data_IF_357228743350
#
_entry.id   IF_357228743350
#
_cell.length_a   1.000
_cell.length_b   1.000
_cell.length_c   1.000
_cell.angle_alpha   90.00
_cell.angle_beta   90.00
_cell.angle_gamma   90.00
#
_symmetry.space_group_name_H-M   'P 1'
#
loop_
_entity.id
_entity.type
_entity.pdbx_description
1 polymer ?
#
# COMPACT_ATOMS: atom_id res chain seq x y z
N UNK A 1 25.70 25.97 7.61
CA UNK A 1 24.38 25.52 6.11
C UNK A 1 23.49 26.73 5.65
N UNK A 2 24.47 26.87 4.60
CA UNK A 2 23.83 27.86 4.23
C UNK A 2 22.55 27.89 3.08
N UNK A 3 21.64 29.15 2.87
CA UNK A 3 20.35 29.15 2.07
C UNK A 3 19.92 28.63 0.90
N UNK A 4 21.38 28.80 0.43
CA UNK A 4 22.06 27.40 -0.93
C UNK A 4 22.01 26.14 -0.90
N UNK A 5 22.65 25.49 0.10
CA UNK A 5 22.49 24.00 0.13
C UNK A 5 21.13 23.59 0.19
N UNK A 6 19.58 24.77 0.90
CA UNK A 6 18.91 24.05 1.31
C UNK A 6 18.04 23.96 -0.82
N UNK A 7 18.19 24.77 -1.36
CA UNK A 7 17.81 25.33 -2.74
C UNK A 7 18.34 24.26 -3.67
N UNK A 8 19.37 23.20 -3.64
CA UNK A 8 19.98 22.43 -4.12
C UNK A 8 19.63 20.91 -3.69
N UNK A 9 19.20 20.78 -2.35
CA UNK A 9 18.39 19.46 -2.09
C UNK A 9 17.15 19.24 -2.28
N UNK A 10 16.76 20.78 -2.81
CA UNK A 10 15.08 20.48 -3.19
C UNK A 10 14.52 20.28 -4.74
N UNK A 11 16.28 20.91 -5.22
CA UNK A 11 15.77 20.75 -6.67
C UNK A 11 16.40 19.32 -7.36
N UNK A 12 16.96 18.85 -6.39
CA UNK A 12 17.15 17.12 -6.61
C UNK A 12 16.13 16.07 -6.05
N UNK A 13 15.18 16.30 -5.29
CA UNK A 13 13.96 15.72 -5.31
C UNK A 13 12.95 15.94 -5.84
N UNK A 14 12.79 17.24 -6.80
CA UNK A 14 12.14 17.41 -8.12
C UNK A 14 12.46 16.55 -9.05
N UNK A 15 13.31 16.37 -9.00
CA UNK A 15 14.34 15.82 -10.67
C UNK A 15 13.94 14.31 -11.06
N UNK A 16 13.27 13.75 -10.06
CA UNK A 16 12.39 12.25 -10.71
C UNK A 16 10.28 12.84 -11.14
N UNK A 17 10.30 13.64 -11.77
CA UNK A 17 9.58 13.48 -12.88
C UNK A 17 9.59 12.93 -13.72
N UNK A 18 9.69 11.53 -14.43
CA UNK A 18 10.24 11.04 -15.77
C UNK A 18 8.36 11.54 -15.86
N UNK A 19 8.21 11.95 -17.09
CA UNK A 19 7.62 12.17 -17.83
C UNK A 19 6.81 10.73 -18.17
N UNK A 20 5.98 10.01 -17.53
CA UNK A 20 5.30 8.74 -17.31
C UNK A 20 4.23 8.78 -18.62
N UNK A 21 5.03 8.46 -20.08
CA UNK A 21 4.07 8.75 -21.19
C UNK A 21 2.40 8.40 -20.64
N UNK A 22 1.60 9.10 -21.54
CA UNK A 22 0.30 8.84 -21.53
C UNK A 22 -0.32 7.67 -21.63
N UNK A 23 0.57 6.99 -22.80
CA UNK A 23 0.22 5.46 -23.35
C UNK A 23 0.74 4.66 -21.89
N UNK A 24 1.76 4.74 -21.30
CA UNK A 24 2.08 3.92 -20.18
C UNK A 24 1.27 4.05 -19.05
N UNK A 25 0.59 4.80 -18.78
CA UNK A 25 -0.30 5.24 -17.87
C UNK A 25 -1.53 4.38 -18.38
N UNK A 26 -2.38 4.67 -19.43
CA UNK A 26 -3.60 3.89 -20.03
C UNK A 26 -2.84 2.30 -19.71
N UNK A 27 -2.55 2.07 -20.38
CA UNK A 27 -1.79 0.64 -20.30
C UNK A 27 -1.49 0.37 -18.95
N UNK A 28 -1.09 0.59 -17.54
CA UNK A 28 -1.25 0.00 -16.68
C UNK A 28 -2.32 -0.21 -16.08
N UNK A 29 -3.56 1.03 -16.14
CA UNK A 29 -4.60 1.18 -15.82
C UNK A 29 -5.76 0.37 -16.36
N UNK A 30 -5.47 0.35 -17.50
CA UNK A 30 -6.09 -1.21 -18.65
C UNK A 30 -5.27 -2.58 -18.30
N UNK A 31 -4.33 -2.61 -17.45
CA UNK A 31 -3.97 -4.24 -17.36
C UNK A 31 -4.35 -4.61 -16.04
N UNK A 32 -4.27 -3.35 -15.06
CA UNK A 32 -4.93 -3.15 -13.41
C UNK A 32 -6.49 -3.88 -13.50
N UNK A 33 -7.42 -2.88 -14.54
CA UNK A 33 -8.75 -3.21 -14.69
C UNK A 33 -9.14 -4.46 -15.01
N UNK A 34 -8.55 -4.95 -16.27
CA UNK A 34 -8.32 -6.31 -16.94
C UNK A 34 -8.45 -7.40 -15.32
N UNK A 35 -7.58 -7.07 -14.87
CA UNK A 35 -7.15 -8.05 -13.94
C UNK A 35 -8.12 -8.10 -12.60
N UNK A 36 -8.46 -7.21 -12.33
CA UNK A 36 -9.58 -6.60 -11.32
C UNK A 36 -11.01 -7.48 -11.40
N UNK A 37 -11.33 -6.90 -13.17
CA UNK A 37 -12.54 -7.89 -13.37
C UNK A 37 -12.51 -9.59 -13.47
N UNK A 38 -11.44 -9.59 -13.21
CA UNK A 38 -11.34 -11.39 -13.59
C UNK A 38 -11.42 -12.10 -12.31
N UNK A 39 -11.00 -11.08 -11.48
CA UNK A 39 -10.88 -11.51 -9.96
C UNK A 39 -12.20 -11.02 -9.25
N UNK A 40 -12.91 -10.11 -9.97
CA UNK A 40 -14.43 -9.94 -9.37
C UNK A 40 -15.02 -11.20 -10.19
N UNK A 41 -14.78 -11.97 -11.27
CA UNK A 41 -15.47 -13.44 -11.88
C UNK A 41 -15.10 -14.05 -11.40
N UNK A 42 -13.66 -14.51 -10.83
CA UNK A 42 -13.37 -15.36 -10.15
C UNK A 42 -13.78 -15.67 -8.63
N UNK A 43 -13.96 -14.60 -7.99
CA UNK A 43 -14.67 -14.42 -6.61
C UNK A 43 -16.13 -14.74 -6.56
N UNK A 44 -16.79 -14.31 -7.95
CA UNK A 44 -18.58 -15.29 -7.78
C UNK A 44 -18.46 -16.57 -7.22
N UNK A 45 -17.48 -17.22 -7.62
CA UNK A 45 -17.88 -18.93 -7.25
C UNK A 45 -17.34 -18.96 -6.05
N UNK A 46 -16.48 -18.11 -5.03
CA UNK A 46 -16.11 -18.39 -3.79
C UNK A 46 -17.50 -17.30 -2.82
N UNK A 47 -17.62 -16.37 -3.43
CA UNK A 47 -18.37 -15.43 -2.43
C UNK A 47 -19.44 -14.86 -3.16
N UNK A 48 -20.47 -14.53 -2.24
CA UNK A 48 -21.99 -15.14 -2.98
C UNK A 48 -22.34 -13.24 -2.14
N UNK A 49 -22.02 -12.31 -1.35
CA UNK A 49 -22.62 -11.19 -0.76
C UNK A 49 -21.96 -9.85 -1.59
N UNK A 50 -23.24 -9.51 -2.07
CA UNK A 50 -23.28 -8.35 -2.60
C UNK A 50 -22.02 -7.28 -2.24
N UNK A 51 -22.18 -7.19 -0.95
CA UNK A 51 -21.10 -6.56 0.16
C UNK A 51 -19.42 -6.41 -0.70
N UNK A 52 -19.17 -8.04 -0.86
CA UNK A 52 -17.59 -7.91 -1.46
C UNK A 52 -17.39 -7.42 -2.68
N UNK A 53 -18.71 -7.36 -3.63
CA UNK A 53 -18.54 -6.64 -4.76
C UNK A 53 -18.02 -4.91 -4.45
N UNK A 54 -18.44 -4.65 -3.70
CA UNK A 54 -18.66 -2.73 -3.19
C UNK A 54 -17.06 -2.65 -2.50
N UNK A 55 -16.72 -3.27 -1.58
CA UNK A 55 -15.91 -3.47 -0.66
C UNK A 55 -14.13 -3.84 -1.46
N UNK A 56 -14.64 -4.72 -2.87
CA UNK A 56 -13.25 -5.05 -3.47
C UNK A 56 -13.62 -3.80 -4.65
N UNK A 57 -14.37 -2.90 -4.83
CA UNK A 57 -14.47 -2.12 -6.13
C UNK A 57 -13.68 -0.55 -5.27
N UNK A 58 -14.07 -0.56 -3.90
CA UNK A 58 -13.46 0.61 -2.65
C UNK A 58 -12.15 0.40 -2.90
N UNK A 59 -11.54 -0.46 -2.57
CA UNK A 59 -10.41 -1.04 -2.32
C UNK A 59 -9.62 -1.21 -3.63
N UNK A 60 -10.15 -1.59 -4.87
CA UNK A 60 -9.70 -1.48 -5.99
C UNK A 60 -8.87 -0.13 -6.41
N UNK A 61 -9.53 1.20 -6.86
CA UNK A 61 -10.20 2.08 -6.86
C UNK A 61 -9.16 2.75 -6.48
N UNK A 62 -9.52 2.86 -4.66
CA UNK A 62 -8.28 3.51 -4.00
C UNK A 62 -6.94 3.13 -3.69
N UNK A 63 -6.42 2.02 -3.95
CA UNK A 63 -5.36 1.48 -4.26
C UNK A 63 -4.38 1.62 -5.00
N UNK A 64 -5.29 1.63 -6.31
CA UNK A 64 -4.58 2.19 -7.68
C UNK A 64 -4.32 3.67 -7.41
N UNK A 65 -5.22 4.21 -7.39
CA UNK A 65 -4.71 5.57 -7.23
C UNK A 65 -3.76 6.15 -6.03
N UNK A 66 -3.85 5.22 -5.29
CA UNK A 66 -2.60 5.57 -4.40
C UNK A 66 -0.81 5.01 -4.80
N UNK A 67 -1.43 3.84 -5.76
CA UNK A 67 0.03 3.30 -6.02
C UNK A 67 0.13 4.47 -7.11
N UNK A 68 -0.59 5.03 -7.52
CA UNK A 68 -0.37 6.40 -9.34
C UNK A 68 0.40 7.28 -8.43
N UNK A 69 -0.26 7.71 -6.96
CA UNK A 69 0.13 8.89 -6.73
C UNK A 69 1.74 8.82 -5.83
N UNK A 70 1.75 7.72 -5.17
CA UNK A 70 2.95 7.25 -4.99
C UNK A 70 4.08 7.14 -5.51
N UNK A 71 3.66 6.61 -6.99
CA UNK A 71 5.09 6.34 -8.48
C UNK A 71 5.27 7.68 -8.60
N UNK A 72 4.65 8.78 -7.97
CA UNK A 72 4.57 10.09 -8.68
C UNK A 72 5.72 11.26 -7.89
N UNK A 73 4.84 10.59 -6.53
CA UNK A 73 5.05 12.11 -5.54
C UNK A 73 5.76 11.67 -4.52
N UNK A 74 6.16 10.07 -3.90
CA UNK A 74 6.35 9.42 -3.00
C UNK A 74 5.84 9.69 -1.73
N UNK A 75 4.75 10.03 -1.75
CA UNK A 75 3.88 10.77 -0.73
C UNK A 75 2.65 9.60 -0.65
N UNK A 76 2.16 9.15 -0.06
CA UNK A 76 0.61 8.78 0.40
C UNK A 76 -0.81 9.89 0.80
N UNK A 77 -1.36 10.44 -0.21
CA UNK A 77 -2.41 11.35 0.12
C UNK A 77 -3.40 10.71 0.95
N UNK A 78 -3.53 12.03 2.28
CA UNK A 78 -4.13 11.75 3.66
C UNK A 78 -6.07 11.32 2.76
N UNK A 79 -5.99 11.94 1.96
CA UNK A 79 -7.35 12.30 1.37
C UNK A 79 -7.72 10.87 0.94
N UNK A 80 -7.24 9.97 0.35
CA UNK A 80 -7.62 8.83 -0.17
C UNK A 80 -7.48 7.76 1.05
N UNK A 81 -6.28 7.74 2.05
CA UNK A 81 -5.78 6.61 2.87
C UNK A 81 -6.91 7.13 3.79
N UNK A 82 -7.40 7.84 4.74
CA UNK A 82 -8.64 8.04 5.44
C UNK A 82 -9.84 7.55 5.34
N UNK A 83 -10.42 7.62 3.94
CA UNK A 83 -11.43 7.47 3.92
C UNK A 83 -11.16 5.54 3.22
N UNK A 84 -10.14 5.46 3.05
CA UNK A 84 -10.18 3.93 2.70
C UNK A 84 -10.08 3.61 4.31
N UNK A 85 -9.61 3.74 5.08
CA UNK A 85 -9.86 3.27 6.59
C UNK A 85 -11.06 3.56 7.24
N UNK A 86 -11.73 4.39 6.94
CA UNK A 86 -12.84 4.52 7.52
C UNK A 86 -13.99 3.35 6.86
N UNK A 87 -13.68 3.79 5.38
CA UNK A 87 -15.01 2.64 4.37
C UNK A 87 -14.61 1.18 4.97
N UNK A 88 -13.27 0.61 5.64
CA UNK A 88 -12.95 -0.92 6.01
C UNK A 88 -13.93 -0.62 6.97
N UNK A 89 -13.67 -0.08 8.43
CA UNK A 89 -14.49 0.46 9.71
C UNK A 89 -15.93 -0.21 9.58
N UNK A 90 -16.26 1.07 8.20
CA UNK A 90 -17.74 0.98 7.76
C UNK A 90 -18.55 -0.25 7.56
N UNK A 91 -17.68 -1.36 6.50
CA UNK A 91 -18.09 -1.87 5.63
C UNK A 91 -17.69 -3.33 6.77
N UNK A 92 -16.96 -3.22 7.62
CA UNK A 92 -16.71 -4.46 8.97
C UNK A 92 -18.27 -4.13 9.97
N UNK A 93 -18.56 -2.61 10.15
CA UNK A 93 -19.92 -2.29 10.92
C UNK A 93 -21.26 -2.79 10.68
N UNK A 94 -21.37 -3.16 9.10
CA UNK A 94 -22.62 -3.32 8.51
C UNK A 94 -22.19 -5.16 8.49
N UNK A 95 -21.30 -5.04 8.17
CA UNK A 95 -21.79 -6.99 7.47
C UNK A 95 -21.13 -7.89 8.75
N UNK A 96 -20.65 -7.46 9.59
CA UNK A 96 -20.05 -8.24 10.83
C UNK A 96 -19.48 -7.32 12.28
N UNK A 97 -20.67 -6.80 12.48
CA UNK A 97 -20.75 -6.08 13.88
C UNK A 97 -19.83 -6.52 14.71
N UNK A 98 -20.04 -7.77 15.30
CA UNK A 98 -19.31 -8.25 16.23
C UNK A 98 -17.57 -8.43 16.55
N UNK A 99 -17.51 -8.24 15.30
CA UNK A 99 -15.62 -8.06 15.35
C UNK A 99 -15.02 -6.78 14.60
N UNK A 100 -16.13 -5.59 14.67
CA UNK A 100 -15.45 -4.07 15.08
C UNK A 100 -14.37 -3.57 15.84
N UNK A 101 -14.55 -4.29 17.18
CA UNK A 101 -13.60 -3.95 17.75
C UNK A 101 -12.54 -4.59 17.14
N UNK A 102 -12.16 -5.84 16.99
CA UNK A 102 -10.68 -6.33 16.70
C UNK A 102 -10.39 -5.41 15.26
N UNK A 103 -11.19 -5.06 14.09
CA UNK A 103 -10.94 -4.43 13.12
C UNK A 103 -10.74 -3.14 13.62
N UNK A 104 -10.76 -2.38 14.48
CA UNK A 104 -10.18 -0.86 15.09
C UNK A 104 -9.15 -1.08 15.65
N UNK A 105 -8.93 -2.21 16.35
CA UNK A 105 -7.58 -3.04 17.28
C UNK A 105 -6.76 -3.12 16.13
N UNK A 106 -7.03 -3.54 15.23
CA UNK A 106 -6.54 -3.72 13.80
C UNK A 106 -6.02 -2.31 13.32
N UNK A 107 -6.41 -1.51 12.80
CA UNK A 107 -6.31 -0.15 12.78
C UNK A 107 -5.39 0.75 13.81
N UNK A 108 -5.48 0.55 14.63
CA UNK A 108 -4.39 1.21 15.45
C UNK A 108 -3.45 0.33 15.91
N UNK A 109 -3.02 -0.86 15.76
CA UNK A 109 -2.14 -1.84 15.75
C UNK A 109 -1.17 -1.66 14.80
N UNK A 110 -1.82 -1.64 13.42
CA UNK A 110 -1.06 -1.55 11.94
C UNK A 110 -0.71 -0.20 12.09
N UNK A 111 -1.14 1.02 12.41
CA UNK A 111 -0.52 2.29 12.88
C UNK A 111 0.73 2.15 13.51
N UNK A 112 0.74 2.01 14.95
CA UNK A 112 1.38 1.59 15.50
C UNK A 112 2.59 0.79 15.83
N UNK A 113 2.79 0.05 14.70
CA UNK A 113 3.50 -1.27 14.34
C UNK A 113 4.74 -0.44 13.92
N UNK A 114 4.11 0.52 12.65
CA UNK A 114 5.10 0.86 11.67
C UNK A 114 5.46 2.23 12.08
N UNK A 115 4.60 2.95 13.21
CA UNK A 115 5.06 4.00 13.61
C UNK A 115 6.55 3.75 14.49
N UNK A 116 6.47 2.44 15.27
CA UNK A 116 7.26 2.03 16.18
C UNK A 116 8.51 1.30 15.56
N UNK A 117 8.66 0.63 14.36
CA UNK A 117 9.66 0.16 13.40
C UNK A 117 10.64 1.49 12.71
N UNK A 118 9.52 2.78 12.29
CA UNK A 118 10.39 4.23 12.52
C UNK A 118 10.90 4.41 13.60
N UNK A 119 10.21 4.53 14.64
CA UNK A 119 11.27 5.02 15.54
C UNK A 119 12.52 4.57 16.43
N UNK A 120 12.69 3.28 15.95
CA UNK A 120 13.49 2.30 16.46
C UNK A 120 14.53 2.44 15.41
N UNK A 121 13.95 2.38 14.23
CA UNK A 121 15.19 2.87 13.10
C UNK A 121 15.82 4.03 13.17
N UNK A 122 14.87 5.47 13.32
CA UNK A 122 14.99 6.54 13.53
C UNK A 122 16.45 6.54 14.75
N UNK A 123 16.26 5.65 15.63
CA UNK A 123 17.02 5.67 17.00
C UNK A 123 18.25 5.03 16.78
N UNK A 124 18.69 4.33 16.04
CA UNK A 124 19.28 3.49 15.73
C UNK A 124 20.62 4.52 14.26
N UNK A 125 19.29 4.85 13.52
CA UNK A 125 20.30 5.40 11.86
C UNK A 125 20.22 7.01 11.83
N UNK A 126 19.82 7.69 13.05
CA UNK A 126 19.44 8.90 13.06
C UNK A 126 18.78 9.73 12.42
N UNK A 127 17.88 8.61 10.86
CA UNK A 127 17.22 9.00 9.78
C UNK A 127 16.12 8.56 9.77
N UNK A 128 15.29 9.14 9.05
CA UNK A 128 13.58 8.61 9.04
C UNK A 128 13.73 7.55 7.65
N UNK A 129 13.75 6.38 8.04
CA UNK A 129 14.16 5.13 7.17
C UNK A 129 12.12 4.57 6.54
N UNK A 130 11.29 5.28 7.11
CA UNK A 130 9.90 4.80 7.00
C UNK A 130 8.72 5.79 6.61
N UNK A 131 8.28 6.37 5.48
CA UNK A 131 7.02 7.21 5.37
C UNK A 131 6.02 6.76 6.29
N UNK A 132 5.62 7.63 7.20
CA UNK A 132 4.54 8.12 7.84
C UNK A 132 2.84 7.51 6.99
N UNK A 133 3.25 7.83 6.00
CA UNK A 133 2.36 7.65 4.89
C UNK A 133 1.84 5.90 4.98
N UNK A 134 2.89 4.90 4.83
CA UNK A 134 2.96 3.60 5.02
C UNK A 134 1.96 2.92 6.09
N UNK A 135 2.28 4.20 6.90
CA UNK A 135 1.77 3.76 8.60
C UNK A 135 0.47 3.60 8.54
N UNK A 136 -0.14 4.81 7.48
CA UNK A 136 -1.77 4.73 7.68
C UNK A 136 -2.17 4.00 6.73
N UNK A 137 -1.54 3.36 5.90
CA UNK A 137 -2.07 2.36 4.52
C UNK A 137 -2.23 0.88 5.45
N UNK A 138 -1.07 0.84 6.39
CA UNK A 138 -0.96 0.00 6.81
C UNK A 138 -2.06 -0.16 8.22
N UNK A 139 -2.33 0.94 8.43
CA UNK A 139 -3.55 1.08 9.73
C UNK A 139 -4.74 0.69 8.68
N UNK A 140 -5.20 1.19 7.84
CA UNK A 140 -6.69 0.99 6.64
C UNK A 140 -6.31 -0.45 6.61
N UNK A 141 -4.98 -1.34 5.95
CA UNK A 141 -5.18 -2.69 5.89
C UNK A 141 -5.61 -3.44 7.62
N UNK A 142 -5.13 -3.02 8.39
CA UNK A 142 -5.77 -3.41 9.73
C UNK A 142 -7.38 -3.40 10.19
N UNK A 143 -7.89 -1.95 9.53
CA UNK A 143 -9.38 -1.41 9.61
C UNK A 143 -10.34 -2.80 8.58
N UNK A 144 -9.40 -2.80 7.17
CA UNK A 144 -10.24 -3.64 5.99
C UNK A 144 -10.08 -5.37 6.67
N UNK A 145 -8.57 -5.93 7.66
CA UNK A 145 -8.72 -7.13 7.82
C UNK A 145 -8.40 -7.53 9.07
N UNK A 146 -8.27 -7.17 9.95
CA UNK A 146 -8.36 -6.97 11.54
C UNK A 146 -6.83 -7.43 11.87
N UNK A 147 -6.57 -7.18 12.85
CA UNK A 147 -5.34 -7.54 13.82
C UNK A 147 -4.71 -8.66 12.98
N UNK A 148 -5.57 -9.41 13.31
CA UNK A 148 -4.52 -11.11 12.59
C UNK A 148 -3.85 -11.17 11.60
N UNK A 149 -4.54 -10.59 10.60
CA UNK A 149 -4.23 -10.42 9.73
C UNK A 149 -2.98 -9.58 9.37
N UNK A 150 -2.59 -8.78 10.08
CA UNK A 150 -1.32 -7.84 9.72
C UNK A 150 0.14 -8.65 9.78
N UNK A 151 0.28 -9.49 9.94
CA UNK A 151 1.45 -10.00 9.96
C UNK A 151 1.61 -10.87 8.75
N UNK A 152 0.57 -11.28 8.10
CA UNK A 152 0.80 -11.71 6.76
C UNK A 152 0.41 -10.51 5.86
N UNK A 153 -0.08 -9.50 5.93
CA UNK A 153 -0.30 -8.23 5.13
C UNK A 153 1.77 -7.84 5.08
N UNK A 154 2.07 -7.47 5.89
CA UNK A 154 3.23 -7.12 6.33
C UNK A 154 4.58 -7.87 5.85
N UNK A 155 4.54 -9.38 5.93
CA UNK A 155 5.51 -10.05 5.36
C UNK A 155 5.21 -10.25 4.03
N UNK A 156 4.21 -10.27 3.49
CA UNK A 156 3.68 -10.29 2.33
C UNK A 156 4.11 -8.97 1.61
N UNK A 157 3.99 -8.12 1.92
CA UNK A 157 4.61 -6.48 1.34
C UNK A 157 6.25 -6.46 1.26
N UNK A 158 7.01 -6.78 2.60
CA UNK A 158 8.58 -6.76 2.49
C UNK A 158 8.95 -8.00 1.23
N UNK A 159 8.14 -9.00 1.15
CA UNK A 159 8.57 -10.02 -0.11
C UNK A 159 8.67 -9.49 -1.21
N UNK A 160 6.92 -8.76 -1.56
CA UNK A 160 6.87 -7.90 -2.63
C UNK A 160 7.82 -6.99 -2.74
N UNK A 161 7.95 -6.18 -1.75
CA UNK A 161 9.17 -5.21 -1.44
C UNK A 161 10.58 -5.33 -2.34
N UNK A 162 10.97 -6.96 -1.48
CA UNK A 162 12.30 -7.21 -1.79
C UNK A 162 12.56 -7.40 -3.48
N UNK A 163 11.38 -8.95 -3.72
CA UNK A 163 11.65 -9.21 -5.29
C UNK A 163 11.11 -7.48 -6.29
N UNK A 164 10.59 -6.63 -5.81
CA UNK A 164 10.65 -5.38 -6.89
C UNK A 164 11.70 -4.45 -6.57
N UNK A 165 12.87 -4.71 -5.63
CA UNK A 165 14.20 -4.12 -5.64
C UNK A 165 15.37 -5.01 -6.46
N UNK A 166 15.31 -6.15 -6.26
CA UNK A 166 15.93 -7.27 -6.95
C UNK A 166 15.22 -7.11 -8.35
N UNK A 167 14.32 -7.33 -8.83
CA UNK A 167 13.92 -7.07 -10.17
C UNK A 167 14.19 -5.59 -10.97
N UNK A 168 14.48 -4.80 -10.34
CA UNK A 168 15.26 -3.53 -10.92
C UNK A 168 16.50 -3.16 -10.91
N UNK A 169 17.08 -3.71 -9.70
CA UNK A 169 18.64 -3.96 -9.34
C UNK A 169 19.23 -4.53 -10.73
N UNK A 170 18.23 -6.11 -11.17
CA UNK A 170 18.76 -7.04 -12.23
C UNK A 170 18.27 -6.95 -13.69
N UNK A 171 17.72 -5.95 -13.79
CA UNK A 171 16.82 -5.35 -15.13
C UNK A 171 17.79 -4.06 -15.42
N UNK A 172 17.82 -3.01 -14.54
CA UNK A 172 19.01 -1.87 -14.96
C UNK A 172 20.49 -1.97 -14.16
N UNK A 173 21.16 -3.64 -14.48
CA UNK A 173 22.74 -3.50 -14.04
C UNK A 173 23.12 -2.55 -14.16
N UNK A 174 23.66 -1.63 -15.05
CA UNK A 174 24.06 -0.14 -14.85
C UNK A 174 23.96 0.73 -13.91
N UNK A 175 22.80 1.65 -13.37
CA UNK A 175 22.48 2.21 -12.16
C UNK A 175 22.94 1.98 -10.99
N UNK A 176 24.46 1.83 -11.17
CA UNK A 176 25.39 1.96 -9.67
C UNK A 176 24.82 3.95 -9.40
N UNK A 177 23.75 4.02 -8.61
CA UNK A 177 23.47 5.24 -8.44
C UNK A 177 23.71 5.23 -7.07
N UNK A 178 25.01 5.28 -6.10
CA UNK A 178 25.53 5.81 -5.04
C UNK A 178 24.32 6.82 -4.13
N UNK A 179 23.08 6.68 -4.16
CA UNK A 179 22.15 7.71 -4.11
C UNK A 179 21.37 6.54 -3.26
N UNK A 180 20.84 6.71 -1.81
CA UNK A 180 20.21 5.74 -1.05
C UNK A 180 18.79 6.10 -1.53
N UNK A 181 18.30 4.59 -2.39
CA UNK A 181 16.78 4.69 -3.40
C UNK A 181 16.00 4.40 -2.21
N UNK A 182 15.28 5.32 -1.98
CA UNK A 182 14.20 4.68 -0.48
C UNK A 182 13.01 4.23 -1.35
N UNK A 183 12.97 2.70 -1.13
CA UNK A 183 12.25 1.86 -1.99
C UNK A 183 10.78 2.32 -1.43
N UNK A 184 10.04 3.24 -2.12
CA UNK A 184 8.76 2.87 -1.95
C UNK A 184 7.99 1.87 -1.17
N UNK A 185 7.79 1.67 -0.23
CA UNK A 185 7.22 0.33 0.78
C UNK A 185 5.94 0.56 -0.04
N UNK A 186 4.84 1.51 0.38
CA UNK A 186 3.40 1.63 -0.02
C UNK A 186 3.24 1.03 -1.28
N UNK A 187 3.34 1.00 -2.78
CA UNK A 187 2.92 0.28 -3.57
C UNK A 187 3.34 -1.04 -3.40
N UNK A 188 4.22 -1.85 -2.71
CA UNK A 188 4.33 -2.98 -2.25
C UNK A 188 2.88 -3.09 -1.27
N UNK A 189 3.09 -2.57 -0.31
CA UNK A 189 1.60 -2.63 0.98
C UNK A 189 0.04 -2.82 0.17
N UNK A 190 0.09 -1.94 -1.35
CA UNK A 190 -0.77 -1.44 -1.52
C UNK A 190 -1.51 -2.95 -2.79
N UNK A 191 -0.36 -3.73 -3.15
CA UNK A 191 -0.59 -4.82 -3.87
C UNK A 191 -0.78 -6.01 -3.13
N UNK A 192 -0.42 -5.73 -2.19
CA UNK A 192 -0.77 -6.72 -0.78
C UNK A 192 -1.89 -6.69 -0.24
N UNK A 193 -2.72 -5.56 -0.45
CA UNK A 193 -4.05 -5.35 0.35
C UNK A 193 -4.70 -5.99 -1.01
N UNK A 194 -4.23 -5.53 -1.95
CA UNK A 194 -5.11 -5.76 -3.37
C UNK A 194 -5.29 -7.59 -2.93
N UNK A 195 -3.91 -7.97 -3.24
CA UNK A 195 -3.89 -9.67 -3.32
C UNK A 195 -4.63 -10.27 -2.28
N UNK A 196 -4.61 -9.80 -0.99
CA UNK A 196 -5.30 -10.41 -0.08
C UNK A 196 -6.72 -10.10 0.01
N UNK A 197 -7.04 -9.21 -0.56
CA UNK A 197 -8.73 -9.11 -0.75
C UNK A 197 -9.18 -10.04 -1.69
N UNK A 198 -8.35 -10.60 -2.84
CA UNK A 198 -9.21 -10.91 -4.17
C UNK A 198 -9.14 -12.76 -3.86
N UNK A 199 -7.44 -12.83 -3.41
CA UNK A 199 -7.24 -14.17 -3.57
C UNK A 199 -6.90 -14.72 -1.94
N UNK A 200 -7.22 -14.07 -0.75
CA UNK A 200 -7.74 -14.29 0.86
C UNK A 200 -8.59 -15.85 0.84
N UNK A 201 -9.19 -15.95 0.04
CA UNK A 201 -10.59 -16.93 0.42
C UNK A 201 -9.62 -18.19 0.30
N UNK A 202 -8.47 -18.72 -0.45
CA UNK A 202 -8.00 -19.60 -0.78
C UNK A 202 -7.18 -20.05 0.51
N UNK A 203 -6.97 -19.03 1.57
CA UNK A 203 -6.13 -19.27 3.06
C UNK A 203 -6.88 -19.28 3.96
N UNK A 204 -7.44 -20.57 4.23
CA UNK A 204 -8.95 -20.81 5.12
C UNK A 204 -8.69 -20.23 6.51
N UNK A 205 -7.81 -19.33 7.15
CA UNK A 205 -7.46 -18.69 8.55
C UNK A 205 -8.01 -17.18 8.15
N UNK A 206 -8.56 -16.77 7.13
CA UNK A 206 -9.18 -15.17 7.08
C UNK A 206 -10.73 -15.13 7.18
N UNK A 207 -11.49 -16.10 7.45
CA UNK A 207 -13.00 -16.00 7.16
C UNK A 207 -13.40 -15.76 8.38
#
# INVERSE_FOLDING_TARGET
MTTNERIDEEKQFVGFSAPVSTGLTVGFGGVFAGIQLAALLAGQTFYSGEAYYYGSAILAVSLLALIWTDFRHFRLPNLITIPLMLAGLAFVIFERPSEAILHLVGAATGYVVIWLLNNTFRLLTKKNGIGMGDAKLFAAAGAWFGVLSLPVVFLSASLLGIIFTVTINVAFHNVRTRTKQFVPFGPAIALTIWLIWNFGGVLPTMR
#
